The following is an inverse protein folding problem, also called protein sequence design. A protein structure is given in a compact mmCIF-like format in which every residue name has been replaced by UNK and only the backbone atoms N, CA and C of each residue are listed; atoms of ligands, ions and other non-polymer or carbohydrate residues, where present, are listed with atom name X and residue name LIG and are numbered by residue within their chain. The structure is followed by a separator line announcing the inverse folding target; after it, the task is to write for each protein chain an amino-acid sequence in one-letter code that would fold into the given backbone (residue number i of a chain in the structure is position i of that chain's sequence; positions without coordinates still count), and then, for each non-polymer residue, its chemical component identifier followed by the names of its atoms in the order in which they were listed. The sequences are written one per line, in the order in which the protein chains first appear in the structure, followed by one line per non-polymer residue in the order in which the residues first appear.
data_IF_115549252957
#
_entry.id   IF_115549252957
#
_cell.length_a   1.000
_cell.length_b   1.000
_cell.length_c   1.000
_cell.angle_alpha   90.00
_cell.angle_beta   90.00
_cell.angle_gamma   90.00
#
_symmetry.space_group_name_H-M   'P 1'
#
loop_
_entity.id
_entity.type
_entity.pdbx_description
1 polymer ?
#
# COMPACT_ATOMS: atom_id res chain seq x y z
N UNK A 1 3.31 -7.83 14.66
CA UNK A 1 2.85 -8.62 16.08
C UNK A 1 3.56 -7.43 17.07
N UNK A 2 3.44 -7.61 17.71
CA UNK A 2 4.69 -7.07 19.22
C UNK A 2 5.31 -8.36 20.16
N UNK A 3 4.78 -9.30 20.32
CA UNK A 3 5.07 -9.94 21.00
C UNK A 3 5.01 -11.59 20.91
N UNK A 4 4.89 -11.95 19.70
CA UNK A 4 5.12 -12.76 19.07
C UNK A 4 5.93 -14.25 19.16
N UNK A 5 7.23 -13.35 18.99
CA UNK A 5 8.77 -13.97 19.37
C UNK A 5 8.63 -14.14 21.18
N UNK A 6 8.23 -13.66 22.32
CA UNK A 6 8.51 -13.58 23.22
C UNK A 6 9.21 -12.65 23.55
N UNK A 7 10.21 -11.52 23.19
CA UNK A 7 11.30 -10.85 23.11
C UNK A 7 11.16 -9.64 24.26
N UNK A 8 9.67 -9.13 24.24
CA UNK A 8 9.13 -8.01 24.85
C UNK A 8 9.97 -7.82 25.95
N UNK A 9 10.13 -8.96 27.18
CA UNK A 9 10.55 -9.29 28.99
C UNK A 9 12.00 -8.38 28.69
N UNK A 10 12.74 -9.37 27.41
CA UNK A 10 14.00 -8.89 27.51
C UNK A 10 14.12 -7.32 27.17
N UNK A 11 13.51 -6.80 26.07
CA UNK A 11 13.32 -5.10 25.21
C UNK A 11 12.94 -4.42 26.89
N UNK A 12 12.29 -4.80 27.42
CA UNK A 12 12.39 -4.21 29.05
C UNK A 12 13.70 -3.98 29.92
N UNK A 13 14.23 -5.36 30.13
CA UNK A 13 15.24 -5.65 30.79
C UNK A 13 16.11 -4.86 30.59
N UNK A 14 16.80 -4.68 29.35
CA UNK A 14 17.67 -3.77 28.61
C UNK A 14 17.66 -2.43 28.47
N UNK A 15 16.32 -2.18 28.70
CA UNK A 15 15.78 -0.83 28.63
C UNK A 15 15.34 -0.10 27.27
N UNK A 16 15.29 -0.74 26.51
CA UNK A 16 14.64 -0.74 24.78
C UNK A 16 13.08 -0.73 25.00
N UNK A 17 12.48 -0.72 25.86
CA UNK A 17 10.92 -0.90 26.33
C UNK A 17 10.58 -0.55 27.52
N UNK A 18 9.22 -0.06 27.57
CA UNK A 18 8.89 0.52 29.28
C UNK A 18 8.36 -0.79 29.72
N UNK A 19 8.35 -0.89 31.30
CA UNK A 19 7.88 -1.93 31.76
C UNK A 19 8.54 -1.80 33.43
N UNK A 20 7.95 -2.69 33.77
CA UNK A 20 8.16 -2.63 35.97
C UNK A 20 9.51 -2.96 35.80
N UNK A 21 10.47 -3.69 34.95
CA UNK A 21 11.80 -3.95 35.20
C UNK A 21 13.25 -3.09 34.68
N UNK A 22 12.82 -2.04 33.68
CA UNK A 22 13.50 -1.41 33.15
C UNK A 22 13.79 -1.11 33.85
N UNK A 23 15.38 -0.70 33.72
CA UNK A 23 16.42 -0.44 34.17
C UNK A 23 16.48 1.90 34.53
N UNK A 24 16.48 2.01 33.49
CA UNK A 24 15.87 3.34 33.66
C UNK A 24 14.96 4.60 34.12
N UNK A 25 14.01 3.10 34.94
CA UNK A 25 12.77 3.61 35.49
C UNK A 25 11.40 4.22 35.16
N UNK A 26 11.35 3.57 33.63
CA UNK A 26 10.29 4.29 32.42
C UNK A 26 9.29 2.64 32.79
N UNK A 27 8.62 2.90 34.03
CA UNK A 27 8.46 1.18 34.46
C UNK A 27 6.65 1.04 34.10
N UNK A 28 6.09 1.78 33.21
CA UNK A 28 4.75 1.58 32.73
C UNK A 28 4.73 1.02 31.30
N UNK A 29 4.25 0.29 31.83
CA UNK A 29 4.26 -1.32 30.77
C UNK A 29 3.19 -0.75 29.47
N UNK A 30 4.06 -1.15 28.49
CA UNK A 30 3.14 -0.89 26.90
C UNK A 30 1.61 -1.16 27.06
N UNK A 31 0.47 -0.75 26.77
CA UNK A 31 -0.58 -1.54 26.66
C UNK A 31 -1.40 -1.93 25.61
N UNK A 32 -1.07 -3.80 25.68
CA UNK A 32 -1.66 -4.11 24.65
C UNK A 32 -2.90 -4.51 24.34
N UNK A 33 -3.72 -3.36 23.67
CA UNK A 33 -4.94 -3.72 23.07
C UNK A 33 -5.21 -4.67 22.59
N UNK A 34 -4.45 -5.38 21.28
CA UNK A 34 -4.66 -6.99 20.40
C UNK A 34 -3.03 -6.98 20.30
N UNK A 35 -2.75 -8.53 20.25
CA UNK A 35 -1.28 -8.71 19.30
C UNK A 35 -1.93 -9.79 18.71
N UNK A 36 -0.48 -9.97 17.81
CA UNK A 36 -0.80 -11.37 16.99
C UNK A 36 -0.39 -12.23 17.12
N UNK A 37 -0.47 -13.63 18.28
CA UNK A 37 0.11 -14.53 18.45
C UNK A 37 0.14 -15.76 17.59
N UNK A 38 -0.23 -15.86 16.51
CA UNK A 38 -0.20 -17.20 16.02
C UNK A 38 0.69 -16.82 14.72
N UNK A 39 1.57 -15.58 14.25
CA UNK A 39 2.21 -15.37 13.56
C UNK A 39 2.75 -14.01 13.39
N UNK A 40 4.23 -14.09 13.27
CA UNK A 40 4.88 -12.29 13.43
C UNK A 40 6.17 -12.32 13.66
N UNK A 41 6.56 -11.10 13.15
CA UNK A 41 8.06 -11.35 12.89
C UNK A 41 8.21 -9.96 14.25
N UNK A 42 7.26 -9.50 14.85
CA UNK A 42 7.45 -8.35 15.79
C UNK A 42 7.71 -7.00 15.50
N UNK A 43 7.67 -6.37 14.31
CA UNK A 43 7.94 -5.44 13.62
C UNK A 43 7.24 -4.08 14.71
N UNK A 44 5.79 -4.46 15.26
CA UNK A 44 5.28 -3.17 15.60
C UNK A 44 6.33 -3.50 17.19
N UNK A 45 6.72 -4.18 18.05
CA UNK A 45 7.57 -3.81 18.81
C UNK A 45 9.20 -2.98 18.42
N UNK A 46 9.27 -3.50 17.44
CA UNK A 46 10.46 -2.63 16.78
C UNK A 46 10.69 -1.54 16.31
N UNK A 47 9.06 -1.05 16.28
CA UNK A 47 8.77 0.59 16.10
C UNK A 47 8.38 1.18 17.66
N UNK A 48 7.60 0.23 18.35
CA UNK A 48 7.79 1.20 19.94
C UNK A 48 9.06 0.93 20.27
N UNK A 49 10.28 0.30 19.97
CA UNK A 49 11.48 0.44 20.66
C UNK A 49 11.85 1.64 20.20
N UNK A 50 12.06 2.38 18.53
CA UNK A 50 11.77 3.66 18.09
C UNK A 50 11.58 5.02 19.08
N UNK A 51 10.23 4.39 19.32
CA UNK A 51 9.08 5.39 20.21
C UNK A 51 10.12 5.78 21.74
N UNK A 52 10.06 4.55 22.02
CA UNK A 52 10.99 4.54 23.10
C UNK A 52 11.91 5.13 23.86
N UNK A 53 13.20 4.79 22.73
CA UNK A 53 14.59 5.42 22.67
C UNK A 53 14.31 7.45 22.49
N UNK A 54 13.51 7.32 21.70
CA UNK A 54 13.48 9.38 21.05
C UNK A 54 12.35 9.89 22.26
N UNK A 55 11.07 9.08 22.70
CA UNK A 55 10.53 9.48 23.99
C UNK A 55 10.45 8.45 24.74
N UNK A 56 11.00 8.12 25.92
CA UNK A 56 11.22 7.39 26.73
C UNK A 56 9.89 7.56 27.95
N UNK A 57 9.72 8.30 28.03
CA UNK A 57 8.70 9.10 29.14
C UNK A 57 7.17 9.23 28.18
N UNK A 58 6.63 9.17 27.18
CA UNK A 58 5.65 8.51 26.28
C UNK A 58 5.39 7.15 26.95
N UNK A 59 3.63 6.95 26.99
CA UNK A 59 3.32 5.96 27.73
C UNK A 59 2.81 5.27 25.80
N UNK A 60 2.69 3.74 26.18
CA UNK A 60 2.84 3.22 24.67
C UNK A 60 1.82 2.58 24.62
N UNK A 61 0.83 1.94 23.45
CA UNK A 61 -0.33 0.89 23.21
C UNK A 61 0.04 0.59 21.77
N UNK A 62 -0.83 -0.46 21.60
CA UNK A 62 -0.21 -1.37 20.67
C UNK A 62 -1.78 -2.27 20.18
N UNK A 63 -1.68 -2.36 18.91
CA UNK A 63 -2.93 -2.96 18.22
C UNK A 63 -2.24 -3.48 16.61
N UNK A 64 -2.22 -4.34 16.76
CA UNK A 64 -2.34 -5.55 15.04
C UNK A 64 -3.84 -5.56 14.99
N UNK A 65 -3.49 -5.48 13.14
CA UNK A 65 -4.69 -5.86 12.75
C UNK A 65 -4.94 -7.12 11.50
N UNK A 66 -6.13 -7.32 10.97
CA UNK A 66 -5.88 -8.85 9.96
C UNK A 66 -6.96 -8.46 9.06
N UNK A 67 -7.35 -6.78 8.95
CA UNK A 67 -8.20 -6.73 7.46
C UNK A 67 -8.66 -5.21 7.66
N UNK A 68 -8.75 -4.78 6.32
CA UNK A 68 -9.26 -3.48 6.48
C UNK A 68 -10.07 -2.64 7.15
N UNK A 69 -11.15 -3.37 7.61
CA UNK A 69 -12.31 -2.99 8.87
C UNK A 69 -11.93 -2.81 10.06
N UNK A 70 -11.32 -4.23 10.30
CA UNK A 70 -10.60 -4.46 11.61
C UNK A 70 -9.17 -3.19 11.66
N UNK A 71 -8.59 -2.68 10.99
CA UNK A 71 -7.84 -1.42 11.11
C UNK A 71 -8.52 -0.58 11.41
N UNK A 72 -9.81 0.33 10.48
CA UNK A 72 -10.85 1.28 10.79
C UNK A 72 -11.26 1.14 12.29
N UNK A 73 -11.24 -0.10 12.96
CA UNK A 73 -11.40 -0.16 13.90
C UNK A 73 -10.42 -0.01 15.30
N UNK A 74 -9.49 -0.54 14.84
CA UNK A 74 -7.99 -0.27 15.57
C UNK A 74 -7.73 1.30 15.79
N UNK A 75 -7.65 2.06 14.57
CA UNK A 75 -7.44 3.69 14.74
C UNK A 75 -8.42 3.84 15.63
N UNK A 76 -10.06 3.65 15.64
CA UNK A 76 -10.93 4.21 16.57
C UNK A 76 -10.23 3.71 18.75
N UNK A 77 -9.93 2.56 18.19
CA UNK A 77 -9.72 1.87 19.65
C UNK A 77 -8.94 2.35 20.21
N UNK A 78 -7.33 2.63 19.63
CA UNK A 78 -6.40 3.56 20.09
C UNK A 78 -6.86 4.88 20.28
N UNK A 79 -7.53 5.42 19.87
CA UNK A 79 -7.76 7.00 19.79
C UNK A 79 -8.61 6.83 21.27
N UNK A 80 -9.73 5.33 21.52
CA UNK A 80 -10.56 5.42 22.47
C UNK A 80 -9.46 5.54 23.77
N UNK A 81 -8.86 4.26 23.44
CA UNK A 81 -7.31 4.34 25.12
C UNK A 81 -6.72 5.55 25.34
N UNK A 82 -6.81 6.52 24.40
CA UNK A 82 -6.61 8.07 24.97
C UNK A 82 -4.91 8.32 24.10
N UNK A 83 -4.93 7.62 22.96
CA UNK A 83 -3.27 7.75 22.19
C UNK A 83 -3.89 9.35 21.44
N UNK A 84 -3.07 10.37 22.07
CA UNK A 84 -2.78 11.73 21.43
C UNK A 84 -2.27 11.46 19.77
N UNK A 85 -1.18 9.90 19.82
CA UNK A 85 -0.60 10.28 18.37
C UNK A 85 -0.76 8.86 18.41
N UNK A 86 -1.36 8.05 16.98
CA UNK A 86 -1.20 6.95 16.23
C UNK A 86 -0.63 6.70 14.91
N UNK A 87 0.56 6.14 15.05
CA UNK A 87 1.39 5.58 14.00
C UNK A 87 1.38 4.13 13.56
N UNK A 88 1.30 3.83 12.23
CA UNK A 88 1.51 2.69 11.01
C UNK A 88 2.36 2.88 10.29
N UNK A 89 2.33 1.78 10.02
CA UNK A 89 3.37 1.68 8.58
C UNK A 89 2.79 0.51 7.60
N UNK A 90 1.83 -0.09 7.33
CA UNK A 90 0.78 -0.63 6.52
C UNK A 90 0.21 -0.73 5.75
N UNK A 91 0.14 -1.39 4.78
CA UNK A 91 -0.49 -0.86 3.32
C UNK A 91 -1.42 -2.12 3.02
N UNK A 92 -2.69 -2.09 2.10
CA UNK A 92 -3.59 -3.09 1.82
C UNK A 92 -3.67 -2.77 -0.10
N UNK A 93 -3.70 -3.52 -0.05
CA UNK A 93 -3.85 -3.53 -1.99
C UNK A 93 -4.91 -2.69 -2.50
N UNK A 94 -6.10 -3.37 -1.79
CA UNK A 94 -7.76 -3.50 -2.31
C UNK A 94 -7.83 -1.74 -1.09
N UNK A 95 -7.50 -0.99 -1.28
CA UNK A 95 -7.65 0.24 -0.60
C UNK A 95 -7.95 1.06 -1.83
N UNK A 96 -8.85 1.89 -1.55
CA UNK A 96 -9.28 2.70 -3.26
C UNK A 96 -8.42 3.84 -3.27
N UNK A 97 -7.83 3.73 -4.64
CA UNK A 97 -6.51 4.96 -5.34
C UNK A 97 -7.44 6.46 -5.34
N UNK A 98 -8.47 6.34 -5.51
CA UNK A 98 -9.94 7.62 -6.22
C UNK A 98 -10.26 8.09 -5.26
N UNK A 99 -10.81 7.24 -4.14
CA UNK A 99 -11.64 7.50 -3.01
C UNK A 99 -11.18 7.35 -1.57
N UNK A 100 -11.54 8.24 -0.60
CA UNK A 100 -10.82 8.01 0.98
C UNK A 100 -12.19 6.49 1.32
N UNK A 101 -11.50 5.66 1.32
CA UNK A 101 -11.94 4.23 1.82
C UNK A 101 -12.09 4.07 3.36
N UNK A 102 -12.37 2.78 4.05
CA UNK A 102 -12.82 3.10 5.70
C UNK A 102 -11.91 3.53 6.17
N UNK A 103 -10.49 3.06 6.20
CA UNK A 103 -9.21 3.68 6.99
C UNK A 103 -9.01 5.27 7.02
N UNK A 104 -9.03 5.82 5.20
CA UNK A 104 -8.79 6.94 5.15
C UNK A 104 -9.98 7.65 6.17
N UNK A 105 -11.25 7.26 6.40
CA UNK A 105 -12.48 7.69 7.25
C UNK A 105 -11.79 7.87 8.73
N UNK A 106 -11.35 6.99 8.94
CA UNK A 106 -11.28 6.25 10.08
C UNK A 106 -10.01 7.33 10.62
N UNK A 107 -9.07 7.85 10.05
CA UNK A 107 -7.84 8.38 9.77
C UNK A 107 -8.50 10.15 10.16
N UNK A 108 -9.10 10.36 9.35
CA UNK A 108 -10.05 11.58 9.09
C UNK A 108 -10.18 12.23 10.55
N UNK A 109 -11.19 11.13 11.32
CA UNK A 109 -12.25 10.78 12.29
C UNK A 109 -11.23 11.15 13.59
N UNK A 110 -10.50 10.23 13.70
CA UNK A 110 -9.50 10.67 14.78
C UNK A 110 -8.32 11.78 14.89
N UNK A 111 -8.69 12.01 13.87
CA UNK A 111 -7.83 13.54 13.57
C UNK A 111 -8.61 14.76 14.09
N UNK A 112 -9.81 14.68 13.63
CA UNK A 112 -10.67 15.81 14.02
C UNK A 112 -10.99 16.09 15.59
N UNK A 113 -11.11 14.63 16.23
CA UNK A 113 -11.07 14.74 17.71
C UNK A 113 -9.65 14.72 18.45
N UNK A 114 -8.39 15.27 17.36
CA UNK A 114 -7.30 15.92 18.20
C UNK A 114 -6.25 15.27 18.18
N UNK A 115 -6.35 13.90 17.37
CA UNK A 115 -5.49 12.93 17.30
C UNK A 115 -4.57 13.15 16.40
N UNK A 116 -2.82 12.84 16.40
CA UNK A 116 -2.35 13.23 15.41
C UNK A 116 -1.95 11.99 14.75
N UNK A 117 -2.00 12.00 13.48
CA UNK A 117 -2.17 10.38 12.86
C UNK A 117 -0.98 10.28 11.64
N UNK A 118 -0.32 9.39 11.98
CA UNK A 118 1.38 9.25 11.42
C UNK A 118 1.38 8.08 10.57
N UNK A 119 1.76 7.62 9.04
CA UNK A 119 1.70 6.82 8.62
C UNK A 119 2.91 6.64 7.28
N UNK A 120 3.22 5.56 7.11
CA UNK A 120 4.68 5.22 6.31
C UNK A 120 4.27 5.63 5.08
N UNK A 121 4.83 6.04 4.16
CA UNK A 121 4.43 6.62 2.72
C UNK A 121 4.57 4.76 1.98
N UNK A 122 5.36 4.01 2.50
CA UNK A 122 5.66 2.71 1.64
C UNK A 122 6.75 2.69 0.71
N UNK A 123 7.09 1.35 0.68
CA UNK A 123 8.79 1.29 -0.27
C UNK A 123 8.76 0.88 -1.58
N UNK A 124 7.72 1.56 -2.13
CA UNK A 124 7.25 1.37 -3.85
C UNK A 124 8.05 2.34 -4.93
N UNK A 125 8.62 3.53 -3.89
CA UNK A 125 9.01 4.27 -4.48
C UNK A 125 8.16 5.10 -5.86
N UNK A 126 8.02 4.80 -7.28
CA UNK A 126 7.40 5.11 -8.45
C UNK A 126 6.83 3.63 -9.08
N UNK A 127 7.03 2.84 -8.76
CA UNK A 127 6.72 1.19 -9.44
C UNK A 127 5.45 1.53 -9.70
N UNK A 128 4.76 2.11 -10.86
CA UNK A 128 3.17 1.81 -11.40
C UNK A 128 3.11 2.52 -12.94
N UNK A 129 1.94 2.92 -12.73
CA UNK A 129 1.28 2.95 -14.22
C UNK A 129 0.07 4.07 -14.12
N UNK A 130 -0.16 4.59 -15.00
CA UNK A 130 -1.57 5.82 -14.67
C UNK A 130 -1.30 6.32 -16.14
N UNK A 131 -2.84 6.73 -16.56
CA UNK A 131 -3.02 6.36 -17.66
C UNK A 131 -4.70 6.61 -18.21
N UNK A 132 -4.99 7.71 -19.03
CA UNK A 132 -6.38 7.60 -19.50
C UNK A 132 -6.40 6.35 -19.95
N UNK A 133 -7.83 5.83 -19.77
CA UNK A 133 -8.08 4.21 -20.59
C UNK A 133 -8.31 4.74 -22.33
N UNK A 134 -7.19 4.67 -23.17
CA UNK A 134 -7.20 4.62 -24.26
C UNK A 134 -7.87 3.20 -25.46
N UNK A 135 -9.04 3.50 -25.68
CA UNK A 135 -9.85 2.25 -26.48
C UNK A 135 -8.87 1.74 -27.42
N UNK A 136 -9.16 0.86 -28.04
CA UNK A 136 -8.15 0.74 -29.13
C UNK A 136 -9.34 0.46 -30.60
N UNK A 137 -10.00 0.94 -30.22
CA UNK A 137 -11.40 1.67 -31.36
C UNK A 137 -12.17 -0.05 -32.06
N UNK A 138 -11.81 -1.01 -31.80
CA UNK A 138 -12.50 -1.78 -32.22
C UNK A 138 -13.25 -3.36 -30.56
N UNK A 139 -13.62 -3.97 -30.85
CA UNK A 139 -13.69 -5.25 -30.51
C UNK A 139 -12.91 -6.71 -30.51
N UNK A 140 -12.52 -7.03 -29.18
CA UNK A 140 -11.62 -8.50 -29.65
C UNK A 140 -12.33 -9.37 -28.89
N UNK A 141 -12.47 -10.27 -29.61
CA UNK A 141 -12.32 -11.72 -28.73
C UNK A 141 -11.35 -12.29 -28.04
N UNK A 142 -11.88 -12.65 -26.88
CA UNK A 142 -10.84 -13.46 -26.05
C UNK A 142 -11.48 -14.21 -25.63
N UNK A 143 -10.28 -15.60 -26.08
CA UNK A 143 -11.15 -17.16 -25.82
C UNK A 143 -10.61 -17.68 -24.20
N UNK A 144 -11.42 -17.39 -23.81
CA UNK A 144 -10.66 -18.15 -21.52
C UNK A 144 -10.75 -19.94 -22.07
N UNK A 145 -10.14 -20.71 -22.17
CA UNK A 145 -10.19 -21.99 -22.32
C UNK A 145 -11.17 -22.67 -20.96
N UNK A 146 -12.50 -23.37 -21.31
CA UNK A 146 -12.97 -23.76 -20.23
C UNK A 146 -12.45 -24.59 -19.15
N UNK A 147 -11.30 -25.24 -18.50
CA UNK A 147 -10.80 -25.72 -18.15
C UNK A 147 -10.23 -24.51 -16.81
N UNK A 148 -10.15 -22.87 -17.29
CA UNK A 148 -10.28 -21.80 -16.09
C UNK A 148 -11.25 -21.14 -15.89
N UNK A 149 -12.54 -21.37 -15.98
CA UNK A 149 -13.89 -20.81 -16.01
C UNK A 149 -14.26 -20.80 -14.12
N UNK A 150 -13.46 -21.31 -13.27
CA UNK A 150 -13.56 -21.22 -12.25
C UNK A 150 -12.91 -20.54 -11.51
N UNK A 151 -13.50 -19.13 -11.60
CA UNK A 151 -13.10 -18.21 -10.48
C UNK A 151 -13.15 -18.37 -9.02
N UNK A 152 -12.12 -18.61 -8.36
CA UNK A 152 -11.92 -19.29 -6.90
C UNK A 152 -12.55 -18.04 -5.91
N UNK A 153 -13.64 -17.14 -6.51
CA UNK A 153 -14.24 -15.75 -5.79
C UNK A 153 -15.62 -16.04 -5.31
N UNK A 154 -16.17 -17.33 -6.41
CA UNK A 154 -17.55 -17.26 -6.75
C UNK A 154 -18.44 -16.43 -7.05
N UNK A 155 -17.66 -14.88 -7.32
CA UNK A 155 -18.52 -14.16 -8.00
C UNK A 155 -18.87 -13.98 -9.60
N UNK A 156 -19.69 -15.03 -9.88
CA UNK A 156 -20.55 -14.92 -10.81
C UNK A 156 -19.13 -15.42 -11.98
N UNK A 157 -20.76 -16.33 -12.62
CA UNK A 157 -19.95 -17.12 -14.23
C UNK A 157 -18.86 -16.46 -15.00
N UNK A 158 -17.43 -16.77 -14.95
CA UNK A 158 -17.13 -16.35 -15.81
C UNK A 158 -17.63 -17.13 -17.42
N UNK A 159 -18.10 -16.53 -18.06
CA UNK A 159 -18.51 -17.51 -19.05
C UNK A 159 -17.20 -18.11 -20.15
N UNK A 160 -17.52 -19.92 -19.61
CA UNK A 160 -16.86 -20.68 -20.91
C UNK A 160 -16.55 -20.39 -21.91
N UNK A 161 -15.87 -20.15 -22.55
CA UNK A 161 -15.85 -19.37 -24.44
C UNK A 161 -15.23 -18.35 -24.96
N UNK A 162 -15.92 -17.44 -25.28
CA UNK A 162 -15.67 -16.32 -26.19
C UNK A 162 -16.36 -14.80 -25.76
N UNK A 163 -15.50 -14.24 -25.38
CA UNK A 163 -15.83 -12.83 -24.41
C UNK A 163 -15.58 -11.74 -25.09
N UNK A 164 -16.60 -10.76 -25.69
CA UNK A 164 -15.74 -9.37 -26.39
C UNK A 164 -15.13 -8.18 -25.46
N UNK A 165 -14.32 -7.76 -25.76
CA UNK A 165 -13.91 -6.71 -24.85
C UNK A 165 -13.00 -6.08 -25.66
N UNK A 166 -13.29 -4.36 -25.05
CA UNK A 166 -12.30 -3.07 -25.37
C UNK A 166 -11.31 -2.93 -25.39
N UNK A 167 -10.15 -3.34 -25.79
CA UNK A 167 -8.57 -3.05 -25.26
C UNK A 167 -7.94 -1.80 -25.05
N UNK A 168 -7.42 -1.95 -23.83
CA UNK A 168 -6.42 -0.50 -23.47
C UNK A 168 -5.24 -0.64 -24.46
N UNK A 169 -5.32 0.68 -25.21
CA UNK A 169 -3.76 0.97 -26.08
C UNK A 169 -2.91 1.66 -24.98
N UNK A 170 -1.87 1.05 -24.62
CA UNK A 170 -0.99 1.57 -23.97
C UNK A 170 0.56 2.86 -24.47
N UNK A 171 0.20 2.40 -26.00
CA UNK A 171 0.60 3.37 -26.59
C UNK A 171 0.28 5.02 -26.32
N UNK A 172 1.11 6.08 -26.05
CA UNK A 172 0.40 7.20 -25.93
C UNK A 172 0.57 8.09 -27.24
N UNK A 173 1.00 7.22 -28.46
CA UNK A 173 1.43 8.40 -29.54
C UNK A 173 0.41 7.63 -30.46
N UNK A 174 0.39 7.49 -31.44
CA UNK A 174 -0.10 7.27 -33.00
C UNK A 174 -0.46 6.17 -33.04
N UNK A 175 0.16 5.43 -32.76
CA UNK A 175 0.72 4.21 -32.54
C UNK A 175 -0.69 2.84 -32.11
N UNK A 176 -0.45 1.71 -32.08
CA UNK A 176 -1.34 0.73 -31.01
C UNK A 176 -0.21 -0.42 -30.80
N UNK A 177 -0.27 -0.34 -29.25
CA UNK A 177 0.33 -1.43 -28.49
C UNK A 177 -0.94 -1.56 -27.29
N UNK A 178 -1.52 -2.99 -27.36
CA UNK A 178 -2.20 -3.45 -26.72
C UNK A 178 -1.33 -4.37 -25.48
N UNK A 179 -0.30 -4.77 -25.76
CA UNK A 179 0.84 -5.51 -24.94
C UNK A 179 1.64 -4.99 -24.38
N UNK A 180 1.62 -4.33 -22.80
CA UNK A 180 2.37 -3.71 -21.75
C UNK A 180 3.64 -5.03 -21.79
N UNK A 181 4.98 -5.19 -22.31
CA UNK A 181 5.67 -6.22 -22.25
C UNK A 181 6.31 -5.62 -20.22
N UNK A 182 6.33 -6.86 -19.50
CA UNK A 182 6.89 -6.80 -18.57
C UNK A 182 7.94 -7.82 -18.61
N UNK A 183 9.36 -7.42 -18.24
CA UNK A 183 10.56 -8.43 -18.10
C UNK A 183 10.50 -8.32 -16.48
N UNK A 184 10.31 -9.58 -16.08
CA UNK A 184 10.88 -9.99 -14.54
C UNK A 184 11.97 -11.00 -14.33
N UNK A 185 13.01 -10.59 -13.62
CA UNK A 185 14.19 -11.03 -13.59
C UNK A 185 13.96 -12.09 -12.63
N UNK A 186 15.41 -13.06 -12.64
CA UNK A 186 14.94 -14.43 -11.65
C UNK A 186 14.62 -13.83 -10.59
N UNK A 187 13.80 -15.14 -10.07
CA UNK A 187 13.38 -14.77 -8.53
C UNK A 187 12.62 -14.22 -8.04
N UNK A 188 12.66 -12.75 -8.97
CA UNK A 188 10.97 -11.69 -8.86
C UNK A 188 10.02 -11.65 -9.33
N UNK A 189 9.10 -10.78 -8.03
CA UNK A 189 7.86 -11.39 -8.38
C UNK A 189 7.29 -10.36 -8.65
N UNK A 190 6.73 -10.24 -9.80
CA UNK A 190 5.72 -9.05 -10.54
C UNK A 190 4.23 -8.97 -9.97
N UNK A 191 3.82 -7.96 -8.62
CA UNK A 191 2.05 -7.43 -8.03
C UNK A 191 1.78 -6.95 -8.55
N UNK A 192 0.73 -6.88 -8.97
CA UNK A 192 -0.18 -5.40 -9.34
C UNK A 192 -1.76 -5.83 -9.15
N UNK A 193 -2.02 -3.72 -8.35
CA UNK A 193 -3.27 -3.71 -8.01
C UNK A 193 -3.59 -2.86 -9.20
N UNK A 194 -4.43 -3.31 -9.92
CA UNK A 194 -5.22 -2.38 -11.00
C UNK A 194 -6.39 -1.91 -10.53
N UNK A 195 -6.53 -0.51 -10.73
CA UNK A 195 -7.53 0.32 -10.28
C UNK A 195 -8.24 1.47 -11.22
N UNK A 196 -9.23 1.65 -11.88
CA UNK A 196 -9.85 2.27 -12.29
C UNK A 196 -10.39 3.33 -11.59
N UNK A 197 -11.01 4.50 -12.17
CA UNK A 197 -11.58 5.60 -12.04
C UNK A 197 -13.28 5.13 -11.54
N UNK A 198 -13.46 4.96 -10.62
CA UNK A 198 -15.25 4.43 -10.31
C UNK A 198 -15.15 4.27 -8.53
N UNK A 199 -16.55 4.73 -8.47
CA UNK A 199 -16.77 4.43 -6.77
C UNK A 199 -16.27 3.22 -6.54
N UNK A 200 -15.95 2.45 -4.93
CA UNK A 200 -15.85 1.57 -4.35
C UNK A 200 -17.20 0.92 -3.78
N UNK A 201 -17.32 -0.05 -3.62
CA UNK A 201 -18.64 -0.39 -3.12
C UNK A 201 -17.85 -0.45 -1.40
N UNK A 202 -17.04 -0.77 -1.20
CA UNK A 202 -16.80 -1.15 0.16
C UNK A 202 -16.29 0.16 1.02
N UNK A 203 -16.03 1.57 0.38
CA UNK A 203 -15.76 2.33 0.61
C UNK A 203 -17.06 3.24 1.81
N UNK A 204 -17.81 2.72 1.43
CA UNK A 204 -19.07 2.88 2.38
C UNK A 204 -20.47 2.35 2.42
N UNK A 205 -21.18 2.55 3.21
CA UNK A 205 -22.93 1.63 2.97
C UNK A 205 -23.44 2.62 1.81
N UNK A 206 -23.55 1.14 0.80
CA UNK A 206 -24.35 1.69 -0.51
C UNK A 206 -24.08 2.85 -1.21
N UNK A 207 -22.49 2.50 -1.26
CA UNK A 207 -21.38 2.88 -2.56
C UNK A 207 -22.26 2.46 -3.47
N UNK A 208 -21.91 3.17 -4.67
CA UNK A 208 -22.56 2.57 -6.43
C UNK A 208 -21.93 1.59 -6.28
N UNK A 209 -20.17 1.27 -6.36
CA UNK A 209 -19.60 0.39 -6.94
C UNK A 209 -18.61 0.48 -8.34
N UNK A 210 -18.19 -0.25 -9.00
CA UNK A 210 -17.84 0.46 -10.44
C UNK A 210 -18.97 0.18 -11.70
N UNK A 211 -19.06 0.99 -12.51
CA UNK A 211 -19.66 1.26 -13.35
C UNK A 211 -19.14 0.57 -14.70
N UNK A 212 -17.98 0.11 -14.61
CA UNK A 212 -17.52 -0.82 -15.71
C UNK A 212 -16.61 -1.55 -15.26
N UNK A 213 -16.40 -3.18 -16.31
CA UNK A 213 -15.89 -3.99 -15.64
C UNK A 213 -14.60 -3.96 -16.58
N UNK A 214 -13.10 -3.85 -15.59
CA UNK A 214 -12.09 -4.19 -16.40
C UNK A 214 -11.40 -5.33 -15.72
N UNK A 215 -10.52 -5.98 -17.02
CA UNK A 215 -10.27 -7.23 -16.67
C UNK A 215 -8.54 -6.87 -16.79
N UNK A 216 -8.30 -8.10 -16.53
CA UNK A 216 -6.82 -7.83 -16.18
C UNK A 216 -5.70 -9.34 -17.25
N UNK A 217 -5.35 -8.76 -18.26
CA UNK A 217 -4.65 -10.79 -18.98
C UNK A 217 -3.18 -10.79 -19.02
N UNK A 218 -2.80 -11.89 -18.70
CA UNK A 218 -1.22 -12.31 -18.89
C UNK A 218 -1.26 -13.09 -20.80
N UNK A 219 -0.51 -12.51 -21.68
CA UNK A 219 0.14 -13.19 -22.57
C UNK A 219 1.13 -13.60 -22.42
N UNK A 220 1.56 -14.52 -23.21
CA UNK A 220 2.86 -15.51 -22.82
C UNK A 220 4.16 -14.79 -24.16
N UNK A 221 2.86 -14.43 -24.86
CA UNK A 221 3.64 -14.19 -26.69
C UNK A 221 3.14 -12.52 -26.92
N UNK A 222 4.21 -11.71 -27.28
CA UNK A 222 3.82 -10.57 -27.42
C UNK A 222 2.86 -10.55 -29.16
N UNK A 223 2.08 -9.78 -28.71
CA UNK A 223 0.99 -9.68 -30.41
C UNK A 223 0.28 -10.72 -30.52
N UNK A 224 -0.02 -11.56 -29.62
CA UNK A 224 -0.42 -13.16 -29.92
C UNK A 224 -1.22 -13.07 -28.62
N UNK A 225 -2.75 -12.57 -29.25
CA UNK A 225 -4.28 -12.94 -28.33
C UNK A 225 -4.91 -14.25 -27.70
N UNK A 226 -3.82 -15.52 -28.80
CA UNK A 226 -4.35 -16.75 -28.46
C UNK A 226 -3.14 -17.23 -27.25
N UNK A 227 -2.43 -16.13 -26.52
CA UNK A 227 -1.21 -16.66 -26.09
C UNK A 227 -1.54 -16.40 -24.62
N UNK A 228 -3.00 -16.20 -24.43
CA UNK A 228 -3.43 -15.69 -22.82
C UNK A 228 -3.32 -16.96 -21.63
N UNK A 229 -3.06 -16.25 -20.61
CA UNK A 229 -2.59 -17.71 -19.82
C UNK A 229 -3.75 -17.22 -18.56
N UNK A 230 -4.96 -17.54 -18.65
CA UNK A 230 -6.02 -17.47 -18.02
C UNK A 230 -6.07 -17.15 -16.29
N UNK A 231 -5.39 -18.46 -16.01
CA UNK A 231 -4.94 -18.72 -14.50
C UNK A 231 -4.29 -17.63 -13.56
N UNK A 232 -3.25 -17.01 -14.54
CA UNK A 232 -2.63 -15.48 -13.92
C UNK A 232 -3.39 -14.27 -14.18
N UNK A 233 -4.51 -14.12 -15.20
CA UNK A 233 -5.50 -13.09 -15.36
C UNK A 233 -6.56 -12.77 -14.25
N UNK A 234 -6.05 -11.54 -13.62
CA UNK A 234 -7.55 -10.93 -13.13
C UNK A 234 -8.33 -10.98 -13.67
N UNK A 235 -9.72 -11.49 -13.25
CA UNK A 235 -11.17 -11.15 -14.38
C UNK A 235 -12.16 -11.39 -13.15
N UNK A 236 -11.79 -10.60 -12.10
CA UNK A 236 -13.17 -10.44 -10.99
C UNK A 236 -14.30 -9.95 -11.91
N UNK A 237 -15.75 -10.21 -11.54
CA UNK A 237 -16.66 -9.22 -11.53
C UNK A 237 -16.66 -8.16 -10.98
N UNK A 238 -16.58 -6.70 -11.26
CA UNK A 238 -16.44 -5.48 -10.75
C UNK A 238 -17.92 -4.83 -10.74
N UNK A 239 -18.71 -4.80 -11.82
CA UNK A 239 -19.81 -4.07 -11.79
C UNK A 239 -20.81 -4.15 -10.45
N UNK A 240 -20.85 -2.95 -10.04
CA UNK A 240 -21.35 -2.56 -8.59
C UNK A 240 -20.42 -3.10 -7.09
N UNK A 241 -19.15 -3.67 -7.92
CA UNK A 241 -18.33 -3.75 -6.74
C UNK A 241 -17.13 -2.55 -6.57
N UNK A 242 -15.93 -3.18 -5.95
CA UNK A 242 -14.99 -2.43 -5.88
C UNK A 242 -14.21 -2.57 -7.48
N UNK A 243 -13.47 -1.45 -8.29
CA UNK A 243 -13.06 -0.93 -9.53
C UNK A 243 -11.63 -1.62 -9.09
N UNK A 244 -11.01 -2.73 -8.91
CA UNK A 244 -10.17 -3.25 -8.72
C UNK A 244 -10.14 -4.69 -9.19
N UNK A 245 -8.53 -4.81 -9.96
CA UNK A 245 -8.03 -6.51 -10.52
C UNK A 245 -6.83 -6.13 -9.79
N UNK A 246 -6.36 -7.89 -9.53
CA UNK A 246 -5.10 -8.27 -8.95
C UNK A 246 -4.02 -9.05 -9.32
N UNK A 247 -3.10 -8.94 -9.92
CA UNK A 247 -2.46 -10.03 -10.62
C UNK A 247 -0.81 -10.24 -9.90
N UNK A 248 -0.83 -11.71 -9.67
CA UNK A 248 0.76 -11.97 -9.49
C UNK A 248 1.33 -13.01 -10.05
N UNK A 249 2.52 -12.81 -10.24
CA UNK A 249 3.43 -13.20 -11.36
C UNK A 249 4.78 -13.66 -10.69
N UNK A 250 5.30 -14.87 -10.47
CA UNK A 250 6.64 -15.39 -9.66
C UNK A 250 7.65 -15.80 -10.84
N UNK A 251 8.50 -15.27 -11.39
CA UNK A 251 10.09 -15.72 -12.33
C UNK A 251 10.54 -16.83 -11.48
N UNK A 252 10.02 -17.84 -11.41
CA UNK A 252 10.80 -18.91 -10.56
C UNK A 252 12.15 -19.99 -11.26
N UNK A 253 12.60 -19.36 -11.91
CA UNK A 253 14.32 -19.20 -12.77
C UNK A 253 14.95 -19.08 -11.93
N UNK A 254 15.88 -19.42 -11.91
CA UNK A 254 17.20 -19.11 -10.67
C UNK A 254 18.27 -18.38 -11.76
N UNK A 255 18.36 -18.07 -13.23
CA UNK A 255 18.96 -17.08 -13.66
C UNK A 255 18.45 -16.19 -14.78
N UNK A 256 17.07 -16.41 -15.70
CA UNK A 256 16.76 -15.89 -16.43
C UNK A 256 15.62 -15.31 -16.02
N UNK A 257 15.68 -13.80 -17.17
CA UNK A 257 14.52 -13.16 -17.17
C UNK A 257 13.52 -13.51 -17.95
N UNK A 258 12.64 -13.39 -17.73
CA UNK A 258 10.88 -13.96 -18.18
C UNK A 258 10.39 -12.93 -18.60
N UNK A 259 9.70 -13.10 -19.51
CA UNK A 259 8.68 -12.00 -20.30
C UNK A 259 7.49 -12.62 -20.05
N UNK A 260 6.36 -11.23 -19.86
CA UNK A 260 5.01 -11.59 -19.87
C UNK A 260 4.43 -9.94 -20.74
N UNK A 261 3.28 -10.68 -20.99
CA UNK A 261 2.59 -9.01 -21.73
C UNK A 261 0.87 -8.74 -20.78
N UNK A 262 1.28 -7.56 -20.42
CA UNK A 262 -0.03 -7.74 -19.70
C UNK A 262 -1.41 -6.93 -20.70
N UNK A 263 -1.98 -7.39 -20.61
CA UNK A 263 -3.42 -6.74 -21.46
C UNK A 263 -4.04 -5.72 -20.61
N UNK A 264 -4.83 -4.68 -20.56
CA UNK A 264 -6.29 -4.24 -19.39
C UNK A 264 -7.86 -4.15 -20.82
N UNK A 265 -8.69 -4.63 -20.45
CA UNK A 265 -9.55 -5.10 -21.51
C UNK A 265 -10.81 -4.48 -20.38
N UNK A 266 -11.61 -3.80 -21.21
CA UNK A 266 -12.74 -3.46 -20.51
C UNK A 266 -14.36 -4.48 -21.24
N UNK A 267 -14.75 -4.94 -20.35
CA UNK A 267 -15.93 -5.93 -21.08
C UNK A 267 -17.30 -5.72 -21.16
N UNK A 268 -16.99 -5.81 -22.89
CA UNK A 268 -18.60 -5.90 -23.15
C UNK A 268 -19.44 -6.37 -22.97
N UNK A 269 -20.37 -5.75 -21.96
CA UNK A 269 -21.54 -5.94 -21.55
C UNK A 269 -22.39 -6.08 -22.17
N UNK A 270 -24.14 -6.51 -22.57
CA UNK A 270 -25.31 -6.53 -22.83
C UNK A 270 -25.64 -4.99 -22.19
N UNK A 271 -25.44 -4.73 -21.63
CA UNK A 271 -25.61 -3.28 -21.29
C UNK A 271 -24.15 -2.35 -21.46
N UNK A 272 -24.56 -1.34 -22.38
CA UNK A 272 -23.14 -0.22 -22.09
C UNK A 272 -23.09 0.29 -20.99
N UNK A 273 -21.80 0.30 -20.86
CA UNK A 273 -20.97 0.32 -19.55
C UNK A 273 -19.65 2.28 -20.11
N UNK A 274 -20.36 2.81 -19.21
CA UNK A 274 -18.89 3.92 -19.89
C UNK A 274 -17.09 3.29 -19.67
N UNK A 275 -16.44 4.33 -20.62
CA UNK A 275 -14.99 3.85 -20.63
C UNK A 275 -14.70 4.60 -19.26
N UNK A 276 -13.90 3.88 -18.66
CA UNK A 276 -13.28 5.04 -17.11
C UNK A 276 -12.09 6.19 -18.06
N UNK A 277 -12.08 7.27 -17.43
CA UNK A 277 -11.34 7.97 -17.74
C UNK A 277 -9.66 8.28 -17.38
N UNK A 278 -9.73 7.13 -16.19
CA UNK A 278 -8.44 7.23 -15.62
C UNK A 278 -8.24 5.71 -15.40
N UNK A 279 -6.92 5.21 -15.04
CA UNK A 279 -6.67 3.71 -14.98
C UNK A 279 -5.13 3.98 -14.28
N UNK A 280 -4.78 3.14 -13.17
CA UNK A 280 -3.43 3.02 -12.59
C UNK A 280 -3.56 1.71 -11.68
N UNK A 281 -1.77 1.23 -12.36
CA UNK A 281 -1.40 -0.01 -11.51
C UNK A 281 -0.44 0.45 -11.11
N UNK A 282 -0.07 0.00 -9.25
CA UNK A 282 1.18 0.00 -8.67
C UNK A 282 1.70 -1.87 -8.60
N UNK A 283 3.09 -1.99 -9.02
CA UNK A 283 3.70 -2.76 -9.17
C UNK A 283 3.91 -3.06 -7.43
N UNK A 284 3.55 -3.83 -6.48
CA UNK A 284 4.17 -4.69 -5.35
C UNK A 284 4.74 -5.48 -4.66
N UNK A 285 5.16 -6.23 -5.89
CA UNK A 285 6.25 -6.65 -6.03
C UNK A 285 7.56 -6.18 -5.87
N UNK A 286 8.82 -7.39 -6.60
CA UNK A 286 10.02 -6.84 -6.68
C UNK A 286 9.93 -5.94 -7.94
N UNK A 287 11.02 -5.20 -8.53
CA UNK A 287 11.57 -4.31 -8.86
C UNK A 287 11.61 -5.21 -10.42
N UNK A 288 11.18 -4.46 -11.47
CA UNK A 288 10.89 -5.43 -13.09
C UNK A 288 11.17 -4.30 -13.86
N UNK A 289 11.15 -4.76 -14.85
CA UNK A 289 11.03 -3.56 -15.83
C UNK A 289 9.45 -3.82 -16.70
N UNK A 290 9.40 -2.77 -17.24
CA UNK A 290 7.65 -1.95 -17.84
C UNK A 290 7.96 -1.16 -18.43
N UNK A 291 7.55 -1.93 -20.14
CA UNK A 291 7.56 -1.05 -21.26
C UNK A 291 7.13 0.56 -21.00
N UNK A 292 5.92 0.68 -21.03
CA UNK A 292 5.29 2.73 -20.89
C UNK A 292 5.28 2.68 -18.93
N UNK A 293 6.24 2.33 -19.06
CA UNK A 293 6.18 2.53 -17.31
C UNK A 293 6.38 3.96 -17.29
N UNK A 294 5.43 4.85 -16.30
CA UNK A 294 4.89 6.28 -16.04
C UNK A 294 5.34 6.89 -14.89
N UNK A 295 6.04 6.12 -13.92
CA UNK A 295 6.70 6.51 -13.24
C UNK A 295 5.40 7.53 -12.23
N UNK A 296 4.34 7.30 -12.19
CA UNK A 296 3.22 7.96 -11.48
C UNK A 296 3.81 7.42 -9.64
N UNK A 297 2.45 8.62 -8.92
CA UNK A 297 2.29 8.48 -7.34
C UNK A 297 1.91 6.46 -7.24
N UNK A 298 2.60 6.42 -5.77
CA UNK A 298 2.42 5.29 -5.17
C UNK A 298 1.72 5.27 -4.37
N UNK A 299 1.81 6.64 -3.36
CA UNK A 299 0.94 6.89 -1.90
C UNK A 299 -0.57 6.83 -2.50
N UNK A 300 -1.23 5.68 -1.90
CA UNK A 300 -2.80 5.42 -1.87
C UNK A 300 -3.13 5.22 -0.58
N UNK A 301 -4.90 5.30 -0.64
CA UNK A 301 -5.71 4.76 0.47
C UNK A 301 -5.25 5.33 1.72
N UNK A 302 -5.62 5.05 2.79
CA UNK A 302 -5.34 5.62 4.13
C UNK A 302 -3.74 6.72 4.19
N UNK A 303 -2.75 6.54 3.73
CA UNK A 303 -1.87 7.82 3.45
C UNK A 303 -2.02 8.30 2.48
N UNK A 304 -2.86 8.29 1.29
CA UNK A 304 -3.11 9.21 0.70
C UNK A 304 -4.69 10.35 1.52
N UNK A 305 -5.24 10.03 2.66
CA UNK A 305 -5.91 10.97 3.58
C UNK A 305 -5.47 11.99 3.80
N UNK A 306 -6.60 12.93 3.89
CA UNK A 306 -6.18 14.32 4.28
C UNK A 306 -6.04 14.83 5.56
N UNK A 307 -6.19 14.19 6.88
CA UNK A 307 -5.92 14.32 7.98
C UNK A 307 -4.30 13.10 8.06
N UNK A 308 -4.08 12.44 7.51
CA UNK A 308 -2.67 11.35 7.58
C UNK A 308 -1.24 12.70 7.96
N UNK A 309 -0.18 12.32 8.81
CA UNK A 309 0.77 12.76 8.19
C UNK A 309 1.84 11.52 7.61
N UNK A 310 2.18 11.59 6.23
CA UNK A 310 2.89 10.55 5.47
C UNK A 310 4.10 10.59 5.38
N UNK A 311 4.76 9.86 6.02
CA UNK A 311 6.64 9.98 5.87
C UNK A 311 7.27 8.95 5.29
N UNK A 312 7.57 9.55 4.40
CA UNK A 312 9.25 9.57 3.45
C UNK A 312 10.47 9.30 4.60
N UNK A 313 11.31 8.35 4.11
CA UNK A 313 12.66 8.33 4.69
C UNK A 313 13.56 8.70 3.83
N UNK A 314 14.96 9.04 4.89
CA UNK A 314 16.10 9.68 5.13
C UNK A 314 16.77 8.55 5.39
N UNK A 315 18.38 8.52 4.97
CA UNK A 315 19.08 7.32 5.57
C UNK A 315 19.69 8.57 6.90
N UNK A 316 19.99 7.61 7.71
CA UNK A 316 20.51 8.25 9.17
C UNK A 316 22.33 8.92 9.30
N UNK A 317 22.68 8.35 8.63
CA UNK A 317 24.10 8.21 8.32
C UNK A 317 24.73 8.91 6.86
N UNK A 318 23.66 9.14 6.07
CA UNK A 318 24.02 9.78 4.47
C UNK A 318 23.89 11.02 4.81
N UNK A 319 23.49 11.54 5.56
CA UNK A 319 23.16 13.11 5.56
C UNK A 319 21.54 13.53 5.08
N UNK A 320 20.96 13.74 5.90
CA UNK A 320 19.64 13.97 5.31
C UNK A 320 19.28 15.05 4.33
N UNK A 321 19.99 16.10 4.27
CA UNK A 321 20.12 17.15 3.48
C UNK A 321 21.45 17.92 3.15
N UNK A 322 21.22 18.33 1.74
CA UNK A 322 22.21 18.65 0.64
C UNK A 322 21.70 20.42 0.22
N UNK A 323 22.33 21.27 0.91
CA UNK A 323 22.29 22.59 0.51
C UNK A 323 20.68 22.36 1.31
N UNK A 324 19.49 22.95 0.47
CA UNK A 324 18.15 22.76 1.27
C UNK A 324 17.09 21.66 0.97
N UNK A 325 17.88 20.75 0.16
CA UNK A 325 17.46 19.11 -0.38
C UNK A 325 17.41 18.23 0.33
N UNK A 326 16.16 17.75 0.75
CA UNK A 326 16.11 16.43 1.98
C UNK A 326 16.43 15.34 0.56
N UNK A 327 17.63 14.24 0.73
CA UNK A 327 17.92 13.60 0.40
C UNK A 327 17.09 11.85 0.91
N UNK A 328 15.79 12.34 0.38
CA UNK A 328 14.77 11.14 0.43
C UNK A 328 15.14 9.80 0.01
N UNK A 329 15.25 8.58 1.08
CA UNK A 329 15.18 7.40 -0.08
C UNK A 329 14.44 7.09 -1.59
N UNK A 330 15.10 6.88 -2.66
CA UNK A 330 14.39 6.94 -3.69
C UNK A 330 13.38 5.64 -3.88
N UNK A 331 13.89 4.55 -2.77
CA UNK A 331 11.86 3.41 -2.34
C UNK A 331 10.80 4.23 -1.49
N UNK A 332 10.64 5.66 -1.06
CA UNK A 332 9.72 6.05 -0.45
C UNK A 332 8.99 6.56 -1.47
N UNK A 333 7.71 5.92 -1.38
CA UNK A 333 6.78 5.76 -2.10
C UNK A 333 6.03 7.59 -2.54
N UNK A 334 5.74 8.01 -3.63
CA UNK A 334 5.41 9.55 -3.94
C UNK A 334 3.92 9.70 -3.81
N UNK A 335 3.55 10.71 -3.79
CA UNK A 335 2.37 11.06 -3.89
C UNK A 335 1.85 11.42 -5.29
N UNK A 336 0.94 12.27 -5.64
CA UNK A 336 0.27 12.44 -6.96
C UNK A 336 -0.75 11.79 -7.12
N UNK A 337 -1.75 10.91 -6.43
CA UNK A 337 -2.82 10.05 -7.04
C UNK A 337 -3.92 11.01 -6.58
N UNK A 338 -5.17 11.61 -7.44
CA UNK A 338 -5.84 12.24 -6.32
C UNK A 338 -7.17 11.58 -6.09
N UNK A 339 -8.38 11.74 -5.51
CA UNK A 339 -8.96 11.78 -4.66
C UNK A 339 -10.18 12.26 -6.00
N UNK A 340 -10.77 11.35 -6.60
CA UNK A 340 -11.74 11.97 -7.68
C UNK A 340 -13.22 11.60 -7.14
N UNK A 341 -13.53 10.85 -6.43
CA UNK A 341 -14.66 10.68 -5.58
C UNK A 341 -15.05 10.82 -4.06
N UNK A 342 -15.87 11.69 -3.79
CA UNK A 342 -16.41 11.52 -2.46
C UNK A 342 -16.92 10.51 -1.39
N UNK A 343 -16.85 10.88 -0.38
CA UNK A 343 -16.68 9.48 0.69
C UNK A 343 -18.18 8.44 0.36
N UNK A 344 -19.14 9.31 -0.37
CA UNK A 344 -20.41 8.68 -0.91
C UNK A 344 -19.81 7.74 -2.29
N UNK A 345 -18.93 8.06 -3.21
CA UNK A 345 -18.53 7.95 -4.64
C UNK A 345 -19.85 8.77 -5.34
N UNK A 346 -19.47 9.70 -4.94
CA UNK A 346 -20.28 10.54 -6.19
C UNK A 346 -18.90 11.02 -6.34
N UNK A 347 -18.81 11.65 -8.03
CA UNK A 347 -17.59 12.28 -8.82
C UNK A 347 -17.36 14.00 -8.50
N UNK A 348 -16.03 14.07 -7.89
CA UNK A 348 -15.85 15.70 -7.94
C UNK A 348 -14.99 15.91 -8.28
N UNK A 349 -14.27 17.09 -8.22
CA UNK A 349 -13.55 18.16 -9.10
C UNK A 349 -11.85 17.32 -8.02
N UNK A 350 -11.59 16.64 -8.90
CA UNK A 350 -9.99 15.97 -8.30
C UNK A 350 -9.00 16.63 -7.55
N UNK A 351 -8.71 16.37 -6.41
CA UNK A 351 -8.30 16.94 -5.13
C UNK A 351 -6.97 16.29 -4.83
N UNK A 352 -5.86 16.92 -5.74
CA UNK A 352 -4.69 16.33 -5.14
C UNK A 352 -4.11 16.43 -4.23
N UNK A 353 -3.42 16.13 -3.34
CA UNK A 353 -3.13 15.85 -1.73
C UNK A 353 -1.30 16.10 -2.28
N UNK A 354 -0.63 16.68 -1.35
CA UNK A 354 0.87 17.01 -1.41
C UNK A 354 1.35 15.28 -0.10
N UNK A 355 1.72 14.44 -0.70
CA UNK A 355 2.13 13.25 -0.26
C UNK A 355 3.85 13.01 -0.61
N UNK A 356 4.38 12.42 -0.04
CA UNK A 356 4.54 12.23 2.01
C UNK A 356 4.47 13.83 2.22
N UNK A 357 4.13 14.22 3.56
CA UNK A 357 3.88 15.40 3.86
C UNK A 357 5.73 15.54 4.62
N UNK A 358 6.12 14.76 5.05
CA UNK A 358 7.61 15.05 5.68
C UNK A 358 8.47 13.56 5.13
N UNK A 359 9.98 14.09 5.53
CA UNK A 359 10.75 12.48 6.01
C UNK A 359 11.52 12.34 7.59
N UNK A 360 11.72 11.03 7.47
CA UNK A 360 12.61 10.88 8.66
C UNK A 360 13.19 9.71 8.91
N UNK A 361 14.03 9.88 9.71
CA UNK A 361 15.34 8.80 9.90
C UNK A 361 14.52 7.69 9.59
N UNK A 362 15.46 6.77 8.98
CA UNK A 362 15.50 5.43 8.70
C UNK A 362 17.22 4.76 9.12
N UNK A 363 16.90 2.64 8.78
CA UNK A 363 18.17 2.15 9.27
C UNK A 363 18.66 2.43 10.60
N UNK A 364 17.64 2.21 11.44
CA UNK A 364 18.20 2.76 12.98
C UNK A 364 18.47 1.71 13.61
N UNK A 365 19.11 1.36 14.54
CA UNK A 365 19.16 0.11 15.40
C UNK A 365 18.31 -0.33 16.14
N UNK A 366 17.71 -1.38 16.41
CA UNK A 366 16.99 -1.55 17.53
C UNK A 366 17.07 -3.06 18.30
N UNK A 367 16.92 -3.37 18.99
CA UNK A 367 17.02 -4.94 19.79
C UNK A 367 17.83 -6.49 19.29
N UNK A 368 16.63 -6.41 18.37
CA UNK A 368 16.44 -7.63 17.65
C UNK A 368 15.86 -7.86 16.24
N UNK A 369 15.16 -6.32 15.47
CA UNK A 369 14.62 -6.77 13.84
C UNK A 369 15.37 -5.81 13.19
N UNK A 370 15.61 -6.46 12.09
CA UNK A 370 16.05 -5.54 11.09
C UNK A 370 17.25 -7.12 10.37
N UNK A 371 17.60 -6.94 9.09
CA UNK A 371 18.02 -8.23 8.96
C UNK A 371 19.53 -7.99 8.45
N UNK A 372 20.57 -6.94 9.03
CA UNK A 372 21.75 -6.24 8.99
C UNK A 372 22.46 -5.75 10.25
N UNK A 373 23.69 -5.49 10.45
CA UNK A 373 24.26 -4.47 11.69
C UNK A 373 25.21 -4.28 10.74
N UNK A 374 24.67 -2.71 9.96
CA UNK A 374 25.98 -1.79 8.69
C UNK A 374 26.79 -1.66 9.62
N UNK A 375 27.06 -1.05 10.78
CA UNK A 375 27.84 -0.67 11.89
C UNK A 375 29.14 -1.54 12.55
N UNK A 376 28.22 -2.86 12.63
CA UNK A 376 28.73 -3.93 13.41
C UNK A 376 29.05 -3.73 14.87
N UNK A 377 28.11 -2.54 15.01
CA UNK A 377 27.87 -2.69 16.60
C UNK A 377 26.67 -3.58 17.64
N UNK A 378 26.39 -4.80 17.03
CA UNK A 378 26.04 -6.04 17.32
C UNK A 378 24.52 -5.68 17.54
N UNK A 379 24.11 -4.50 17.05
CA UNK A 379 22.81 -4.20 16.99
C UNK A 379 22.17 -4.50 15.62
N UNK A 380 21.19 -5.00 15.27
CA UNK A 380 20.01 -5.07 13.67
C UNK A 380 19.73 -3.67 13.20
N UNK A 381 19.77 -3.47 12.22
CA UNK A 381 18.87 -2.45 11.58
C UNK A 381 17.86 -2.07 11.37
N UNK A 382 16.81 -1.53 11.68
CA UNK A 382 15.62 -1.22 11.32
C UNK A 382 15.21 -0.13 9.76
N UNK A 383 15.65 -0.59 8.62
CA UNK A 383 15.10 0.23 7.32
C UNK A 383 13.72 0.80 6.75
N UNK A 384 13.83 1.26 6.04
CA UNK A 384 12.28 1.62 5.40
C UNK A 384 11.64 2.82 5.83
N UNK A 385 10.55 3.08 5.61
CA UNK A 385 9.53 4.52 5.79
C UNK A 385 8.80 3.62 7.12
N UNK A 386 9.03 2.09 7.56
CA UNK A 386 8.78 1.31 8.47
C UNK A 386 9.45 1.80 9.70
N UNK A 387 10.77 2.54 9.77
CA UNK A 387 11.42 2.63 10.91
C UNK A 387 11.18 4.15 10.65
N UNK A 388 11.36 5.18 9.74
CA UNK A 388 10.99 6.24 9.48
C UNK A 388 9.67 7.25 10.31
N UNK A 389 9.08 6.24 10.52
CA UNK A 389 7.03 6.67 10.53
C UNK A 389 7.37 6.64 12.17
N UNK A 390 7.92 6.00 13.19
CA UNK A 390 7.50 5.87 14.35
C UNK A 390 8.88 6.70 14.66
N UNK A 391 9.64 7.13 14.12
CA UNK A 391 11.02 8.47 14.64
C UNK A 391 9.44 9.67 14.43
N UNK A 392 9.16 9.80 13.18
CA UNK A 392 8.70 11.38 13.67
C UNK A 392 7.57 11.26 14.59
N UNK A 393 6.60 10.33 14.90
CA UNK A 393 5.87 9.82 15.91
C UNK A 393 6.58 10.29 17.19
N UNK A 394 7.56 9.93 17.44
CA UNK A 394 8.36 10.07 18.69
C UNK A 394 9.05 11.73 18.87
N UNK A 395 9.08 12.55 17.81
CA UNK A 395 9.42 13.85 18.10
C UNK A 395 8.01 14.70 17.78
N UNK A 396 7.09 13.84 17.19
CA UNK A 396 5.86 14.67 17.80
C UNK A 396 5.12 14.57 19.14
N UNK A 397 5.42 13.59 19.70
CA UNK A 397 5.46 13.69 21.16
C UNK A 397 6.08 14.13 22.42
N UNK A 398 7.39 14.51 21.64
CA UNK A 398 8.23 15.41 22.35
C UNK A 398 7.78 17.19 22.34
N UNK A 399 6.98 17.43 21.45
CA UNK A 399 6.77 18.46 20.79
C UNK A 399 5.53 18.77 21.09
N UNK A 400 4.64 17.81 21.42
CA UNK A 400 3.37 18.27 22.18
C UNK A 400 4.04 17.98 24.20
N UNK A 401 4.48 17.24 24.39
CA UNK A 401 5.14 17.29 25.69
C UNK A 401 6.08 19.13 25.98
N UNK A 402 6.62 19.72 25.03
CA UNK A 402 7.01 20.83 25.27
C UNK A 402 6.14 22.02 25.54
N UNK A 403 5.26 21.89 24.57
CA UNK A 403 3.68 22.80 24.39
C UNK A 403 3.09 22.56 25.86
N UNK A 404 2.75 21.80 26.39
CA UNK A 404 1.78 21.58 27.58
C UNK A 404 2.93 21.45 28.58
N UNK A 405 3.85 21.79 28.89
CA UNK A 405 4.79 22.28 29.69
C UNK A 405 4.89 24.14 29.84
N UNK A 406 4.75 24.59 29.10
CA UNK A 406 4.24 26.35 28.64
C UNK A 406 2.75 26.16 29.17
#
# INVERSE_FOLDING_TARGET
SYDYLGGAGSGVSQGDLPGLKNPFGNTQPVEILLDRLDRGTDEGRAMAEIIHDLAPKATLAFHTVFGQADFATAIMNLANAGCQIIVDDLSFPYEPMFQDGIIAQAVDSVVKRGVHYFTSAGNRGRSSYESEFRDAGQNFTLRIAPEFTNNPDGAGQVIAGEAQYRLHDFDPGEGVDLFQKISIPALKQFLINVQWDSPSASACKNCPGAQTDLDIFVALRDNDLNSIYPLYSGRAYNLGRDPIEVLGLKNELSTDTFQVYLMIGKWNTPQATPNPTRIKYLNLGNDVEIEHHTYSGTVLGHKNSEGAITIGAVRYDLGSVVGDTILVEDFSSAGGTPIIFDKKGQRITPVIRQKPDICAPQGVNTSFFGSIDYEGDNFPNFFGTSAAAPHAAAVAALLIQAKTAC
#
